data_IF_523803546400
#
_entry.id   IF_523803546400
#
_cell.length_a   1.000
_cell.length_b   1.000
_cell.length_c   1.000
_cell.angle_alpha   90.00
_cell.angle_beta   90.00
_cell.angle_gamma   90.00
#
_symmetry.space_group_name_H-M   'P 1'
#
loop_
_entity.id
_entity.type
_entity.pdbx_description
1 polymer ?
#
# COMPACT_ATOMS: atom_id res chain seq x y z
N UNK A 1 -18.94 -20.74 -0.49
CA UNK A 1 -18.30 -18.96 -0.62
C UNK A 1 -17.14 -19.56 -0.85
N UNK A 2 -16.41 -18.73 -1.62
CA UNK A 2 -15.43 -18.41 -2.62
C UNK A 2 -14.53 -17.62 -2.38
N UNK A 3 -12.97 -17.88 -1.59
CA UNK A 3 -12.57 -16.89 -1.00
C UNK A 3 -11.14 -16.89 -2.09
N UNK A 4 -11.23 -17.43 -3.63
CA UNK A 4 -10.01 -17.17 -4.01
C UNK A 4 -9.79 -16.14 -4.85
N UNK A 5 -9.12 -15.71 -5.01
CA UNK A 5 -8.23 -14.35 -6.07
C UNK A 5 -8.44 -14.49 -7.57
N UNK A 6 -8.92 -12.99 -7.66
CA UNK A 6 -8.99 -12.79 -9.20
C UNK A 6 -7.32 -12.84 -9.94
N UNK A 7 -7.54 -12.85 -11.12
CA UNK A 7 -6.04 -12.88 -11.83
C UNK A 7 -5.37 -11.48 -11.41
N UNK A 8 -5.83 -10.56 -11.78
CA UNK A 8 -5.74 -9.08 -11.20
C UNK A 8 -5.07 -9.25 -9.49
N UNK A 9 -5.97 -8.83 -8.68
CA UNK A 9 -5.80 -9.45 -7.29
C UNK A 9 -4.19 -10.46 -7.06
N UNK A 10 -4.16 -11.60 -7.85
CA UNK A 10 -3.09 -12.52 -7.63
C UNK A 10 -1.75 -11.47 -8.18
N UNK A 11 -1.89 -11.11 -9.38
CA UNK A 11 -0.73 -10.30 -9.74
C UNK A 11 -0.46 -9.41 -8.90
N UNK A 12 -1.54 -8.27 -7.93
CA UNK A 12 -1.28 -7.31 -7.57
C UNK A 12 -0.41 -7.80 -5.78
N UNK A 13 -0.64 -9.36 -5.54
CA UNK A 13 -0.46 -10.26 -4.60
C UNK A 13 1.29 -10.48 -4.93
N UNK A 14 1.38 -10.61 -5.92
CA UNK A 14 3.07 -11.08 -6.34
C UNK A 14 3.63 -9.58 -6.65
N UNK A 15 3.00 -8.69 -7.07
CA UNK A 15 3.99 -7.72 -7.18
C UNK A 15 4.17 -7.12 -5.98
N UNK A 16 3.35 -6.98 -4.78
CA UNK A 16 3.29 -6.98 -3.51
C UNK A 16 4.82 -7.16 -2.88
N UNK A 17 4.41 -8.18 -2.77
CA UNK A 17 5.51 -9.73 -2.29
C UNK A 17 6.76 -9.19 -2.54
N UNK A 18 7.30 -9.39 -4.42
CA UNK A 18 8.71 -8.94 -4.86
C UNK A 18 9.12 -7.53 -4.10
N UNK A 19 7.83 -6.75 -4.33
CA UNK A 19 8.37 -5.10 -3.75
C UNK A 19 8.79 -4.97 -2.19
N UNK A 20 8.02 -5.78 -1.12
CA UNK A 20 8.71 -5.57 -0.36
C UNK A 20 9.56 -6.53 0.28
N UNK A 21 9.93 -7.81 -0.74
CA UNK A 21 11.34 -8.32 -0.71
C UNK A 21 12.19 -7.26 -1.00
N UNK A 22 12.39 -6.65 -2.51
CA UNK A 22 13.48 -6.23 -2.68
C UNK A 22 13.48 -4.82 -1.97
N UNK A 23 12.53 -4.11 -1.27
CA UNK A 23 12.81 -2.24 -1.21
C UNK A 23 12.48 -2.32 0.18
N UNK A 24 11.56 -2.91 0.98
CA UNK A 24 11.70 -3.10 2.30
C UNK A 24 12.63 -3.86 3.15
N UNK A 25 12.31 -4.85 3.00
CA UNK A 25 12.94 -5.95 3.64
C UNK A 25 14.52 -5.71 4.12
N UNK A 26 15.12 -5.16 3.27
CA UNK A 26 16.84 -4.87 3.40
C UNK A 26 16.89 -3.95 4.50
N UNK A 27 15.83 -2.89 4.27
CA UNK A 27 16.10 -1.78 5.75
C UNK A 27 14.97 -2.15 6.65
N UNK A 28 14.42 -3.43 6.60
CA UNK A 28 13.35 -3.02 7.99
C UNK A 28 14.11 -3.21 9.40
N UNK A 29 15.29 -3.86 9.54
CA UNK A 29 15.88 -3.92 11.02
C UNK A 29 16.80 -2.93 11.16
N UNK A 30 16.77 -1.87 10.40
CA UNK A 30 17.41 -0.41 10.70
C UNK A 30 16.59 0.76 11.06
N UNK A 31 15.26 0.34 10.52
CA UNK A 31 14.01 1.56 10.80
C UNK A 31 13.78 0.89 12.09
N UNK A 32 13.38 -0.20 12.22
CA UNK A 32 13.29 -0.59 13.46
C UNK A 32 14.25 -0.29 14.68
N UNK A 33 15.47 -0.08 14.61
CA UNK A 33 16.20 -0.23 15.62
C UNK A 33 16.59 1.32 15.88
N UNK A 34 16.52 2.06 14.81
CA UNK A 34 16.71 3.60 15.08
C UNK A 34 15.05 4.22 15.09
N UNK A 35 13.77 3.72 15.23
CA UNK A 35 12.58 4.16 15.41
C UNK A 35 12.57 5.06 14.53
N UNK A 36 12.83 5.10 13.24
CA UNK A 36 12.03 6.26 12.31
C UNK A 36 11.29 6.05 11.37
N UNK A 37 10.88 7.00 10.91
CA UNK A 37 10.16 6.84 9.35
C UNK A 37 10.21 6.50 8.50
N UNK A 38 9.79 5.86 7.73
CA UNK A 38 10.48 4.71 6.57
C UNK A 38 10.29 5.92 5.31
N UNK A 39 10.39 6.75 5.54
CA UNK A 39 10.63 7.75 4.61
C UNK A 39 10.90 7.37 2.95
N UNK A 40 12.10 6.75 2.84
CA UNK A 40 12.69 6.09 1.61
C UNK A 40 11.62 5.44 0.85
N UNK A 41 10.76 4.28 1.61
CA UNK A 41 9.66 3.55 1.73
C UNK A 41 9.30 3.85 1.04
N UNK A 42 8.61 4.80 1.79
CA UNK A 42 7.05 5.79 1.56
C UNK A 42 7.41 6.11 -0.05
N UNK A 43 8.29 6.64 -0.27
CA UNK A 43 8.85 7.25 -1.68
C UNK A 43 8.72 6.14 -2.64
N UNK A 44 9.00 5.01 -2.52
CA UNK A 44 9.23 4.22 -3.26
C UNK A 44 7.89 3.76 -3.58
N UNK A 45 6.72 3.18 -3.01
CA UNK A 45 5.29 3.38 -2.54
C UNK A 45 5.02 3.88 -3.66
N UNK A 46 4.82 5.22 -3.49
CA UNK A 46 4.40 6.38 -4.18
C UNK A 46 4.67 6.64 -5.63
N UNK A 47 5.79 5.83 -6.20
CA UNK A 47 6.46 5.95 -7.33
C UNK A 47 6.02 4.92 -8.33
N UNK A 48 5.28 3.33 -7.73
CA UNK A 48 4.85 2.04 -8.15
C UNK A 48 3.43 2.32 -7.89
N UNK A 49 2.73 3.44 -7.13
CA UNK A 49 1.57 3.84 -7.07
C UNK A 49 0.83 2.83 -6.04
N UNK A 50 1.42 2.30 -5.11
CA UNK A 50 0.37 1.63 -3.82
C UNK A 50 -0.09 2.84 -3.09
N UNK A 51 0.64 4.34 -2.69
CA UNK A 51 -0.25 4.77 -2.05
C UNK A 51 -1.55 5.72 -3.05
N UNK A 52 -1.64 5.27 -3.88
CA UNK A 52 -2.64 5.46 -4.80
C UNK A 52 -4.03 3.95 -4.94
N UNK A 53 -3.76 3.28 -3.94
CA UNK A 53 -4.67 1.90 -4.54
C UNK A 53 -6.18 2.33 -3.07
N UNK A 54 -7.09 1.85 -4.24
CA UNK A 54 -7.96 2.20 -3.70
C UNK A 54 -8.97 3.46 -4.01
N UNK A 55 -8.00 4.54 -4.94
CA UNK A 55 -8.35 5.82 -5.18
C UNK A 55 -8.45 5.30 -6.80
N UNK A 56 -9.86 6.25 -7.17
CA UNK A 56 -10.01 6.20 -8.65
C UNK A 56 -9.33 6.46 -9.32
N UNK A 57 -8.90 5.91 -10.80
CA UNK A 57 -8.07 6.43 -11.70
C UNK A 57 -8.03 8.38 -11.88
N UNK A 58 -9.65 8.26 -11.95
CA UNK A 58 -10.18 9.68 -12.35
C UNK A 58 -8.96 10.64 -11.48
N UNK A 59 -9.02 10.64 -10.67
CA UNK A 59 -8.38 11.18 -9.50
C UNK A 59 -6.77 11.16 -9.23
N UNK A 60 -6.00 10.95 -10.21
CA UNK A 60 -4.85 10.20 -10.19
C UNK A 60 -4.97 8.55 -9.38
N UNK A 61 -5.85 8.15 -8.84
CA UNK A 61 -4.97 6.66 -8.21
C UNK A 61 -5.01 5.32 -8.76
N UNK A 62 -4.62 4.33 -8.30
CA UNK A 62 -4.59 2.86 -8.91
C UNK A 62 -5.67 2.14 -8.94
N UNK A 63 -6.99 2.36 -8.85
CA UNK A 63 -7.92 2.18 -8.95
C UNK A 63 -7.67 0.62 -7.41
N UNK A 64 -8.98 -0.27 -7.34
CA UNK A 64 -9.42 -1.18 -6.53
C UNK A 64 -10.23 -0.92 -5.74
N UNK A 65 -10.45 -1.69 -4.67
CA UNK A 65 -10.96 -1.58 -3.45
C UNK A 65 -10.27 -1.83 -2.07
N UNK A 66 -10.96 -2.12 -1.28
CA UNK A 66 -10.52 -2.61 -0.15
C UNK A 66 -9.60 -3.43 0.11
N UNK A 67 -10.12 -4.99 -0.45
CA UNK A 67 -9.38 -6.04 -0.97
C UNK A 67 -8.02 -6.00 -1.25
N UNK A 68 -7.83 -5.24 -2.18
CA UNK A 68 -6.36 -4.86 -2.67
C UNK A 68 -5.76 -3.92 -1.94
N UNK A 69 -6.01 -3.85 -1.00
CA UNK A 69 -5.18 -2.91 0.06
C UNK A 69 -4.54 -3.96 0.82
N UNK A 70 -5.83 -4.50 1.46
CA UNK A 70 -5.60 -5.78 2.63
C UNK A 70 -4.51 -6.57 1.89
N UNK A 71 -4.63 -6.93 0.76
CA UNK A 71 -3.41 -7.42 -0.14
C UNK A 71 -2.29 -6.56 -0.03
N UNK A 72 -2.34 -5.62 -0.38
CA UNK A 72 -0.75 -5.29 -0.38
C UNK A 72 -0.46 -4.71 0.97
N UNK A 73 -1.20 -4.29 1.82
CA UNK A 73 -0.42 -4.40 3.15
C UNK A 73 -0.21 -5.59 3.76
N UNK A 74 -1.17 -6.70 3.97
CA UNK A 74 -0.50 -7.80 4.30
C UNK A 74 0.69 -8.28 3.53
N UNK A 75 1.47 -8.14 2.36
CA UNK A 75 2.38 -8.97 2.13
C UNK A 75 3.34 -7.84 2.56
N UNK A 76 3.02 -6.39 2.82
CA UNK A 76 4.54 -5.40 3.09
C UNK A 76 4.97 -5.77 4.58
N UNK A 77 3.38 -6.36 5.85
CA UNK A 77 4.10 -6.36 7.00
C UNK A 77 4.61 -7.57 7.20
N UNK A 78 4.84 -8.54 6.46
CA UNK A 78 5.53 -9.96 6.61
C UNK A 78 7.05 -9.27 5.97
N UNK A 79 7.55 -8.45 5.49
CA UNK A 79 9.14 -8.02 5.32
C UNK A 79 9.44 -6.82 6.27
N UNK A 80 8.38 -5.92 6.31
CA UNK A 80 8.54 -4.58 7.10
C UNK A 80 7.26 -3.48 7.71
N UNK A 81 7.22 -4.00 9.15
CA UNK A 81 5.20 -3.58 9.84
C UNK A 81 5.26 -2.00 9.57
N UNK A 82 6.46 -1.48 10.09
CA UNK A 82 6.42 -0.12 10.18
C UNK A 82 6.14 0.37 8.37
N UNK A 83 6.31 -0.22 8.06
CA UNK A 83 6.16 0.26 6.21
C UNK A 83 4.80 0.10 5.67
N UNK A 84 4.26 -1.09 6.46
CA UNK A 84 2.94 -1.71 6.34
C UNK A 84 2.12 -0.44 7.12
N UNK A 85 2.00 -0.10 7.89
CA UNK A 85 1.61 0.64 8.64
C UNK A 85 1.41 1.78 8.50
N UNK A 86 2.79 2.28 8.30
CA UNK A 86 2.34 3.71 7.08
C UNK A 86 1.38 3.21 6.03
N UNK A 87 1.71 3.06 5.10
CA UNK A 87 0.68 2.67 4.11
C UNK A 87 -0.68 2.86 4.67
N UNK A 88 -0.91 1.73 5.45
CA UNK A 88 -2.07 1.52 5.89
C UNK A 88 -2.95 2.88 6.31
N UNK A 89 -2.20 3.16 7.38
CA UNK A 89 -3.23 4.63 7.63
C UNK A 89 -2.77 5.78 6.56
N UNK A 90 -2.11 5.98 6.01
CA UNK A 90 -2.07 7.35 4.61
C UNK A 90 -3.14 6.47 4.01
N UNK A 91 -4.04 5.70 3.34
CA UNK A 91 -4.97 5.21 2.91
C UNK A 91 -6.40 5.82 3.49
N UNK A 92 -6.54 5.97 5.14
CA UNK A 92 -7.14 6.37 5.34
C UNK A 92 -8.04 7.63 5.54
N UNK A 93 -7.31 9.14 4.81
CA UNK A 93 -7.28 10.15 4.11
C UNK A 93 -7.94 10.54 3.15
N UNK A 94 -6.92 9.47 2.07
CA UNK A 94 -7.96 9.72 0.70
C UNK A 94 -9.12 9.19 0.73
N UNK A 95 -9.84 7.85 1.74
CA UNK A 95 -11.28 7.78 1.65
C UNK A 95 -12.05 8.78 2.76
N UNK A 96 -11.38 8.84 3.09
CA UNK A 96 -12.46 10.20 3.85
C UNK A 96 -13.03 11.53 3.10
N UNK A 97 -12.05 11.54 2.03
CA UNK A 97 -12.07 12.63 1.14
C UNK A 97 -12.94 12.29 0.07
N UNK A 98 -12.87 10.89 -0.28
CA UNK A 98 -13.75 10.41 -1.58
C UNK A 98 -15.23 10.78 -1.04
N UNK A 99 -15.16 9.59 -0.02
CA UNK A 99 -17.02 9.48 0.66
C UNK A 99 -17.62 10.91 0.61
N UNK A 100 -16.57 12.21 1.46
CA UNK A 100 -17.13 13.06 2.27
C UNK A 100 -17.13 14.45 1.41
N UNK A 101 -15.75 14.31 0.75
CA UNK A 101 -15.34 15.64 0.16
C UNK A 101 -15.80 15.88 -1.44
N UNK A 102 -15.82 17.21 -1.62
CA UNK A 102 -15.97 17.76 -3.52
C UNK A 102 -14.84 16.90 -3.99
N UNK A 103 -15.19 17.18 -5.09
CA UNK A 103 -14.06 16.40 -6.97
C UNK A 103 -12.82 16.98 -6.26
N UNK A 104 -13.30 18.55 -6.29
CA UNK A 104 -11.98 19.66 -5.97
C UNK A 104 -10.86 18.91 -5.29
N UNK A 105 -11.38 18.77 -4.16
CA UNK A 105 -10.58 18.18 -2.90
C UNK A 105 -9.76 16.99 -3.14
#
# INVERSE_FOLDING_TARGET
>A
MDFSLTKEQEMLKKLAAQFAEEELEPVAAEIDAEHRFPTENFAKMAKVGFTGIGVPEEFGGSGGGMLEKVIAVSEFAKKCMSSAATLSIHLIAPHAILDFGTKEQ
#
